data_IF_569082904068
#
_entry.id   IF_569082904068
#
_cell.length_a   1.000
_cell.length_b   1.000
_cell.length_c   1.000
_cell.angle_alpha   90.00
_cell.angle_beta   90.00
_cell.angle_gamma   90.00
#
_symmetry.space_group_name_H-M   'P 1'
#
loop_
_entity.id
_entity.type
_entity.pdbx_description
1 polymer ?
#
# COMPACT_ATOMS: atom_id res chain seq x y z
N UNK A 1 -9.22 22.54 0.55
CA UNK A 1 -9.37 21.89 1.72
C UNK A 1 -11.03 21.85 2.46
N UNK A 2 -11.51 20.80 1.66
CA UNK A 2 -13.37 20.63 1.40
C UNK A 2 -13.75 20.17 2.91
N UNK A 3 -13.42 18.63 2.75
CA UNK A 3 -13.89 17.88 3.64
C UNK A 3 -12.41 17.78 5.27
N UNK A 4 -12.77 18.10 6.94
CA UNK A 4 -11.75 17.93 7.38
C UNK A 4 -11.91 16.78 7.94
N UNK A 5 -10.53 15.77 7.97
CA UNK A 5 -10.39 14.22 8.05
C UNK A 5 -10.56 13.65 7.14
N UNK A 6 -10.36 13.93 6.00
CA UNK A 6 -11.12 13.04 4.86
C UNK A 6 -9.78 12.06 4.68
N UNK A 7 -9.59 10.94 4.38
CA UNK A 7 -8.33 10.15 4.01
C UNK A 7 -7.95 10.76 2.97
N UNK A 8 -8.31 10.88 1.74
CA UNK A 8 -7.91 11.53 0.64
C UNK A 8 -8.02 10.49 -0.45
N UNK A 9 -7.42 10.44 -1.47
CA UNK A 9 -7.05 9.43 -2.66
C UNK A 9 -7.20 8.56 -2.08
N UNK A 10 -7.65 7.04 -2.74
CA UNK A 10 -7.72 5.82 -2.46
C UNK A 10 -6.24 5.26 -2.52
N UNK A 11 -5.79 4.30 -1.84
CA UNK A 11 -4.28 3.83 -1.92
C UNK A 11 -4.23 3.20 -3.45
N UNK A 12 -3.21 3.19 -3.87
CA UNK A 12 -2.99 2.63 -5.19
C UNK A 12 -3.07 1.41 -4.66
N UNK A 13 -1.73 0.63 -4.01
CA UNK A 13 -2.02 -1.16 -3.53
C UNK A 13 -2.85 -1.59 -3.09
N UNK A 14 -4.16 -1.41 -2.63
CA UNK A 14 -5.41 -1.71 -2.24
C UNK A 14 -6.14 -1.54 -3.65
N UNK A 15 -5.88 -0.77 -4.21
CA UNK A 15 -6.84 -1.58 -5.96
C UNK A 15 -6.10 -2.11 -6.57
N UNK A 16 -4.72 -1.91 -6.17
CA UNK A 16 -4.13 -3.52 -7.20
C UNK A 16 -4.44 -4.81 -6.62
N UNK A 17 -4.25 -4.76 -5.32
CA UNK A 17 -4.47 -5.79 -4.98
C UNK A 17 -5.85 -6.51 -4.87
N UNK A 18 -6.77 -5.64 -4.38
CA UNK A 18 -8.29 -5.97 -5.37
C UNK A 18 -8.53 -6.74 -6.77
N UNK A 19 -7.59 -5.87 -7.75
CA UNK A 19 -7.74 -6.12 -8.89
C UNK A 19 -6.96 -7.64 -9.54
N UNK A 20 -6.08 -7.48 -9.00
CA UNK A 20 -4.89 -9.04 -9.13
C UNK A 20 -6.02 -10.04 -8.46
N UNK A 21 -6.79 -9.90 -7.33
CA UNK A 21 -7.38 -10.58 -6.38
C UNK A 21 -8.49 -11.35 -7.74
N UNK A 22 -9.13 -10.28 -8.35
CA UNK A 22 -10.58 -10.75 -9.08
C UNK A 22 -9.46 -11.09 -10.92
N UNK A 23 -8.27 -11.64 -10.59
CA UNK A 23 -7.76 -11.79 -12.01
C UNK A 23 -7.31 -11.03 -13.37
N UNK A 24 -7.71 -9.88 -12.73
CA UNK A 24 -7.26 -8.25 -13.96
C UNK A 24 -5.62 -8.43 -14.15
N UNK A 25 -5.25 -7.91 -15.10
CA UNK A 25 -4.38 -7.80 -15.27
C UNK A 25 -3.85 -6.17 -15.22
N UNK A 26 -3.25 -5.90 -14.59
CA UNK A 26 -2.37 -3.85 -14.44
C UNK A 26 -0.85 -4.27 -14.75
N UNK A 27 -0.34 -5.43 -15.04
CA UNK A 27 1.33 -5.01 -15.11
C UNK A 27 2.07 -4.25 -14.36
N UNK A 28 1.43 -4.51 -12.60
CA UNK A 28 1.83 -3.48 -11.56
C UNK A 28 2.99 -4.82 -11.16
N UNK A 29 3.60 -4.44 -10.19
CA UNK A 29 4.46 -5.29 -9.62
C UNK A 29 4.01 -5.14 -8.02
N UNK A 30 3.40 -5.51 -7.69
CA UNK A 30 2.90 -5.44 -6.56
C UNK A 30 3.67 -5.04 -5.11
N UNK A 31 4.82 -6.05 -5.00
CA UNK A 31 5.78 -5.50 -3.87
C UNK A 31 6.92 -4.60 -4.04
N UNK A 32 7.04 -4.03 -5.82
CA UNK A 32 7.79 -2.95 -5.46
C UNK A 32 7.17 -1.83 -5.32
N UNK A 33 5.77 -1.61 -5.45
CA UNK A 33 4.74 -0.59 -5.30
C UNK A 33 4.92 -0.60 -3.89
N UNK A 34 4.41 -1.47 -3.17
CA UNK A 34 4.64 -1.29 -1.52
C UNK A 34 6.12 -0.82 -1.01
N UNK A 35 7.22 -1.39 -1.24
CA UNK A 35 8.61 -0.92 -0.96
C UNK A 35 8.40 0.55 -1.29
N UNK A 36 7.83 1.10 -2.44
CA UNK A 36 8.00 2.45 -2.59
C UNK A 36 7.36 3.36 -1.65
N UNK A 37 5.86 2.68 -1.49
CA UNK A 37 5.04 3.55 -0.95
C UNK A 37 5.64 3.47 0.77
N UNK A 38 6.05 2.54 1.20
CA UNK A 38 6.92 2.05 2.40
C UNK A 38 8.02 3.65 2.68
N UNK A 39 8.94 3.30 1.57
CA UNK A 39 9.53 4.49 1.63
C UNK A 39 9.49 5.98 1.63
N UNK A 40 8.43 6.51 1.15
CA UNK A 40 7.73 7.76 0.86
C UNK A 40 7.36 8.21 1.90
N UNK A 41 6.73 7.09 2.72
CA UNK A 41 5.49 7.26 4.38
C UNK A 41 7.02 7.70 5.26
N UNK A 42 8.02 6.66 5.16
CA UNK A 42 9.59 7.24 5.72
C UNK A 42 10.12 8.44 5.74
N UNK A 43 9.70 8.85 4.44
CA UNK A 43 10.52 10.12 4.32
C UNK A 43 10.01 11.39 5.02
N UNK A 44 8.39 10.94 4.93
CA UNK A 44 7.25 12.30 5.06
C UNK A 44 7.20 11.98 6.76
N UNK A 45 7.40 10.69 7.40
CA UNK A 45 7.43 10.47 9.04
C UNK A 45 6.46 10.60 8.94
N UNK A 46 5.41 9.89 8.07
CA UNK A 46 4.19 9.65 7.97
C UNK A 46 3.56 7.74 8.30
N UNK A 47 2.85 7.40 8.28
CA UNK A 47 2.49 5.51 8.40
C UNK A 47 1.49 5.79 7.01
N UNK A 48 1.88 4.49 6.09
CA UNK A 48 0.97 4.06 4.98
C UNK A 48 -0.63 4.28 5.35
N UNK A 49 -1.29 4.51 4.23
CA UNK A 49 -2.64 4.90 4.39
C UNK A 49 -3.12 3.27 3.59
N UNK A 50 -2.67 3.01 3.36
CA UNK A 50 -2.57 1.35 2.01
C UNK A 50 -2.50 0.27 3.57
N UNK A 51 -4.02 -0.39 3.56
CA UNK A 51 -3.93 -1.52 3.98
C UNK A 51 -3.16 -2.92 3.85
N UNK A 52 -2.93 -2.98 2.36
CA UNK A 52 -1.96 -3.68 2.09
C UNK A 52 -0.76 -3.64 2.37
N UNK A 53 0.02 -2.00 1.79
CA UNK A 53 1.49 -2.09 2.39
C UNK A 53 1.75 -2.24 3.71
N UNK A 54 0.42 -2.25 4.81
CA UNK A 54 0.93 -2.63 6.27
C UNK A 54 1.11 -3.79 6.52
N UNK A 55 0.42 -4.25 6.10
CA UNK A 55 0.20 -5.95 5.57
C UNK A 55 1.71 -6.90 5.04
N UNK A 56 1.64 -5.91 4.12
CA UNK A 56 2.96 -6.99 3.47
C UNK A 56 4.42 -6.38 4.31
N UNK A 57 4.70 -5.36 5.17
CA UNK A 57 5.29 -4.99 6.00
C UNK A 57 5.87 -5.34 7.27
N UNK A 58 4.61 -6.23 7.75
CA UNK A 58 4.12 -6.98 9.12
C UNK A 58 4.56 -8.67 8.53
N UNK A 59 4.40 -8.94 7.59
CA UNK A 59 4.78 -10.16 7.21
C UNK A 59 6.35 -10.17 6.76
N UNK A 60 6.95 -9.32 6.32
CA UNK A 60 8.41 -9.04 6.21
C UNK A 60 8.66 -8.94 7.67
N UNK A 61 8.73 -8.71 8.54
CA UNK A 61 8.98 -8.34 10.12
C UNK A 61 8.96 -9.66 10.63
N UNK A 62 8.28 -10.28 10.13
CA UNK A 62 7.91 -11.94 10.88
C UNK A 62 9.21 -12.99 10.17
N UNK A 63 9.99 -13.15 11.66
CA UNK A 63 11.06 -14.21 11.19
C UNK A 63 10.30 -15.75 11.26
N UNK A 64 10.65 -16.30 9.89
CA UNK A 64 9.66 -17.41 9.26
C UNK A 64 8.94 -18.01 8.65
N UNK A 65 8.39 -17.47 7.05
CA UNK A 65 8.33 -18.19 6.17
C UNK A 65 9.71 -18.28 5.01
#
# INVERSE_FOLDING_TARGET
>A
PYAKGASGNVATEDVVYMLNGLGIKTGIDLEKLADTGSWICDQIGKSSASKVNLALAAKRSTPGD
#
